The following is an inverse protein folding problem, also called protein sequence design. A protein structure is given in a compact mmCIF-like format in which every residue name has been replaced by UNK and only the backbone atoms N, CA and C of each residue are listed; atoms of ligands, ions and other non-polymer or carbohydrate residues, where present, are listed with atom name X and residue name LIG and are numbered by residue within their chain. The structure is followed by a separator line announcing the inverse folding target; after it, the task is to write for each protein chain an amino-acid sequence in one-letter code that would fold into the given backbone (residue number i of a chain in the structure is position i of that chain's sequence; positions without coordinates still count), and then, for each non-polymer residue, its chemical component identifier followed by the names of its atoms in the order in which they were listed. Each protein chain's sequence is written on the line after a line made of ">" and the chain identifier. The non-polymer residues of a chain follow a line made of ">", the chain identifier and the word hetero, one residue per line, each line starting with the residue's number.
data_IF_559511732198
#
_entry.id   IF_559511732198
#
_cell.length_a   1.000
_cell.length_b   1.000
_cell.length_c   1.000
_cell.angle_alpha   90.00
_cell.angle_beta   90.00
_cell.angle_gamma   90.00
#
_symmetry.space_group_name_H-M   'P 1'
#
loop_
_entity.id
_entity.type
_entity.pdbx_description
1 polymer ?
#
# COMPACT_ATOMS: atom_id res chain seq x y z
N UNK A 1 -7.67 19.27 -12.44
CA UNK A 1 -7.53 20.93 -12.54
C UNK A 1 -7.32 21.63 -11.29
N UNK A 2 -7.04 22.91 -11.45
CA UNK A 2 -7.47 23.95 -10.42
C UNK A 2 -8.94 23.84 -9.80
N UNK A 3 -9.85 23.65 -10.54
CA UNK A 3 -11.36 23.57 -9.68
C UNK A 3 -11.22 22.57 -9.60
N UNK A 4 -10.76 21.21 -9.69
CA UNK A 4 -10.59 19.84 -9.23
C UNK A 4 -10.14 19.83 -7.21
N UNK A 5 -8.87 20.97 -7.38
CA UNK A 5 -7.95 21.04 -6.43
C UNK A 5 -8.53 21.89 -5.88
N UNK A 6 -9.56 22.71 -6.02
CA UNK A 6 -10.39 23.46 -4.99
C UNK A 6 -11.23 22.50 -4.54
N UNK A 7 -11.98 22.11 -5.48
CA UNK A 7 -13.27 21.50 -4.80
C UNK A 7 -13.04 20.08 -3.57
N UNK A 8 -11.90 19.73 -4.23
CA UNK A 8 -11.56 18.13 -3.76
C UNK A 8 -10.66 18.15 -2.50
N UNK A 9 -9.31 18.83 -2.67
CA UNK A 9 -8.62 19.20 -1.89
C UNK A 9 -8.80 19.92 -0.76
N UNK A 10 -9.04 21.30 -0.82
CA UNK A 10 -9.14 22.29 -0.25
C UNK A 10 -10.18 22.11 0.86
N UNK A 11 -11.30 21.22 0.60
CA UNK A 11 -12.53 20.98 2.15
C UNK A 11 -11.57 20.16 3.17
N UNK A 12 -10.36 19.71 2.97
CA UNK A 12 -9.65 18.75 4.09
C UNK A 12 -8.58 19.63 4.71
N UNK A 13 -8.50 20.72 4.33
CA UNK A 13 -7.67 21.71 5.38
C UNK A 13 -8.70 22.84 5.85
N UNK A 14 -10.32 22.61 6.14
CA UNK A 14 -10.81 23.44 6.41
C UNK A 14 -11.84 22.56 7.58
N UNK A 15 -12.95 22.86 8.75
CA UNK A 15 -13.38 22.62 9.24
C UNK A 15 -13.15 21.06 10.39
N UNK A 16 -14.10 19.89 10.21
CA UNK A 16 -13.54 19.24 10.97
C UNK A 16 -12.93 17.88 10.01
N UNK A 17 -11.90 17.43 10.71
CA UNK A 17 -11.10 16.45 10.02
C UNK A 17 -11.83 15.35 8.80
N UNK A 18 -11.32 15.58 7.61
CA UNK A 18 -12.17 14.81 6.69
C UNK A 18 -10.91 13.26 6.16
N UNK A 19 -11.65 12.15 6.04
CA UNK A 19 -10.67 10.95 5.77
C UNK A 19 -10.93 11.10 4.12
N UNK A 20 -9.91 10.35 3.45
CA UNK A 20 -9.92 10.29 1.95
C UNK A 20 -8.95 8.87 1.50
N UNK A 21 -9.81 7.87 0.63
CA UNK A 21 -9.33 6.64 0.51
C UNK A 21 -9.36 6.17 -0.87
N UNK A 22 -8.89 4.99 -1.09
CA UNK A 22 -8.46 4.84 -2.95
C UNK A 22 -8.94 2.89 -2.88
N UNK A 23 -10.14 3.33 -4.00
CA UNK A 23 -10.40 2.09 -3.90
C UNK A 23 -9.77 1.30 -5.35
N UNK A 24 -8.92 0.20 -5.35
CA UNK A 24 -8.53 -0.10 -7.13
C UNK A 24 -9.14 -1.65 -6.82
N UNK A 25 -8.40 -2.42 -5.73
CA UNK A 25 -8.43 -4.15 -5.65
C UNK A 25 -9.88 -4.47 -5.94
N UNK A 26 -10.03 -5.50 -6.58
CA UNK A 26 -11.56 -6.44 -6.49
C UNK A 26 -11.02 -7.42 -6.27
N UNK A 27 -12.20 -8.54 -5.90
CA UNK A 27 -11.95 -9.98 -5.50
C UNK A 27 -11.21 -10.99 -6.17
N UNK A 28 -11.55 -10.57 -7.67
CA UNK A 28 -10.27 -10.94 -8.93
C UNK A 28 -9.56 -10.60 -9.27
N UNK A 29 -9.13 -9.09 -8.97
CA UNK A 29 -8.14 -8.09 -9.48
C UNK A 29 -7.33 -7.42 -7.98
N UNK A 30 -6.30 -8.07 -7.53
CA UNK A 30 -5.68 -7.74 -6.55
C UNK A 30 -3.86 -7.45 -7.20
N UNK A 31 -3.32 -8.11 -7.69
CA UNK A 31 -1.79 -7.79 -8.01
C UNK A 31 -1.93 -7.63 -9.65
N UNK A 32 -3.37 -8.30 -10.47
CA UNK A 32 -3.64 -7.94 -11.73
C UNK A 32 -4.95 -6.86 -11.97
N UNK A 33 -4.22 -5.52 -11.33
CA UNK A 33 -4.84 -5.26 -11.61
C UNK A 33 -5.06 -4.18 -12.85
N UNK A 34 -4.81 -4.85 -14.37
CA UNK A 34 -5.64 -4.55 -15.28
C UNK A 34 -6.73 -5.12 -15.30
N UNK A 35 -7.05 -6.27 -14.68
CA UNK A 35 -8.30 -6.80 -15.05
C UNK A 35 -9.42 -6.39 -13.84
N UNK A 36 -9.93 -5.29 -13.81
CA UNK A 36 -10.37 -4.57 -12.69
C UNK A 36 -11.90 -4.77 -13.93
N UNK A 37 -12.86 -5.04 -12.98
CA UNK A 37 -14.64 -5.29 -13.66
C UNK A 37 -15.46 -4.20 -13.26
N UNK A 38 -15.08 -3.20 -11.96
CA UNK A 38 -15.59 -2.07 -12.02
C UNK A 38 -15.47 -1.41 -13.20
N UNK A 39 -17.29 -0.90 -13.47
CA UNK A 39 -17.51 0.05 -15.21
C UNK A 39 -17.84 1.41 -14.37
N UNK A 40 -17.19 2.00 -15.34
CA UNK A 40 -17.94 3.56 -15.28
C UNK A 40 -18.67 3.97 -16.85
N UNK A 41 -19.49 3.94 -17.04
CA UNK A 41 -20.49 4.78 -18.01
C UNK A 41 -20.94 5.32 -17.88
N UNK A 42 -20.62 7.18 -19.09
CA UNK A 42 -21.25 7.93 -19.44
C UNK A 42 -22.87 8.01 -19.76
N UNK A 43 -23.22 8.80 -18.88
CA UNK A 43 -24.51 9.29 -19.56
C UNK A 43 -24.82 11.14 -19.38
N UNK A 44 -24.75 10.69 -21.54
CA UNK A 44 -25.05 12.45 -21.67
C UNK A 44 -26.14 12.68 -21.44
N UNK A 45 -26.99 12.06 -21.09
CA UNK A 45 -28.82 13.06 -20.91
C UNK A 45 -29.11 13.61 -19.26
N UNK A 46 -27.63 13.36 -18.43
CA UNK A 46 -27.60 13.75 -16.79
C UNK A 46 -26.36 14.48 -16.86
N UNK A 47 -25.75 14.10 -17.61
CA UNK A 47 -24.32 14.44 -18.06
C UNK A 47 -23.54 14.03 -16.29
N UNK A 48 -23.69 12.82 -16.28
CA UNK A 48 -23.21 12.00 -15.26
C UNK A 48 -22.14 10.82 -15.62
N UNK A 49 -21.50 10.49 -14.90
CA UNK A 49 -20.85 8.89 -14.92
C UNK A 49 -22.17 7.87 -13.70
N UNK A 50 -21.89 6.43 -14.47
CA UNK A 50 -22.32 6.04 -13.47
C UNK A 50 -21.88 4.69 -13.32
N UNK A 51 -21.53 4.09 -11.63
CA UNK A 51 -20.50 3.08 -11.48
C UNK A 51 -21.15 2.28 -11.33
N UNK A 52 -20.55 0.84 -11.63
CA UNK A 52 -21.03 0.04 -11.41
C UNK A 52 -20.13 -1.12 -11.07
N UNK A 53 -19.80 -2.20 -9.83
CA UNK A 53 -18.72 -2.99 -9.19
C UNK A 53 -18.75 -2.90 -8.25
N UNK A 54 -17.75 -3.68 -7.52
CA UNK A 54 -17.47 -3.83 -6.10
C UNK A 54 -15.87 -3.73 -5.97
N UNK A 55 -15.34 -3.21 -4.79
CA UNK A 55 -14.49 -2.95 -4.49
C UNK A 55 -13.92 -3.51 -2.89
N UNK A 56 -12.53 -4.27 -2.80
CA UNK A 56 -12.41 -4.95 -1.21
C UNK A 56 -11.15 -3.76 -0.98
N UNK A 57 -10.74 -4.35 0.42
CA UNK A 57 -9.85 -3.42 1.20
C UNK A 57 -9.33 -1.83 1.39
N UNK A 58 -10.37 -1.52 0.58
CA UNK A 58 -10.19 -0.30 0.70
C UNK A 58 -10.20 0.23 2.40
N UNK A 59 -8.60 0.79 2.31
CA UNK A 59 -8.08 1.52 3.48
C UNK A 59 -9.17 2.98 3.86
N UNK A 60 -9.40 3.46 5.37
CA UNK A 60 -10.44 4.39 5.27
C UNK A 60 -11.26 4.50 4.66
N UNK A 61 -12.15 3.53 4.13
CA UNK A 61 -13.59 3.38 3.06
C UNK A 61 -14.82 3.88 3.70
N UNK A 62 -14.95 3.34 4.96
CA UNK A 62 -15.83 3.90 5.94
C UNK A 62 -16.12 4.94 6.77
N UNK A 63 -14.28 5.11 7.03
CA UNK A 63 -14.57 6.41 7.66
C UNK A 63 -14.63 7.62 6.62
N UNK A 64 -14.25 7.53 5.56
CA UNK A 64 -14.67 8.17 4.23
C UNK A 64 -15.81 8.74 3.89
N UNK A 65 -16.63 7.60 3.78
CA UNK A 65 -18.41 7.36 3.40
C UNK A 65 -19.25 7.71 4.23
N UNK A 66 -19.27 7.26 5.21
CA UNK A 66 -19.93 7.32 6.49
C UNK A 66 -19.43 8.04 7.65
N UNK A 67 -18.25 8.37 7.85
CA UNK A 67 -18.19 9.11 9.45
C UNK A 67 -17.65 10.18 8.95
N UNK A 68 -17.28 10.89 8.07
CA UNK A 68 -16.75 11.86 7.59
C UNK A 68 -17.17 12.52 6.03
N UNK A 69 -17.18 13.66 6.03
CA UNK A 69 -17.58 14.04 4.62
C UNK A 69 -16.26 14.12 3.78
N UNK A 70 -16.12 12.63 3.53
CA UNK A 70 -14.86 12.38 2.35
C UNK A 70 -15.02 12.12 1.62
N UNK A 71 -14.17 11.30 0.81
CA UNK A 71 -14.39 10.94 -0.55
C UNK A 71 -13.41 9.42 -0.69
N UNK A 72 -13.18 8.86 -1.79
CA UNK A 72 -13.35 7.88 -1.98
C UNK A 72 -13.04 7.84 -4.04
N UNK A 73 -11.56 7.71 -4.02
CA UNK A 73 -10.60 7.70 -5.54
C UNK A 73 -11.15 6.23 -5.93
N UNK A 74 -12.06 6.04 -6.81
CA UNK A 74 -12.32 4.58 -7.32
C UNK A 74 -11.72 4.43 -8.72
N UNK A 75 -11.24 3.23 -8.82
CA UNK A 75 -10.23 2.76 -10.15
C UNK A 75 -11.63 2.12 -10.86
N UNK A 76 -12.00 2.70 -11.99
CA UNK A 76 -13.34 1.96 -13.15
C UNK A 76 -12.83 1.53 -14.63
N UNK A 77 -12.94 0.89 -15.35
CA UNK A 77 -12.50 0.77 -16.74
C UNK A 77 -14.15 1.65 -17.40
N UNK A 78 -13.55 2.18 -18.50
CA UNK A 78 -14.83 2.70 -19.11
C UNK A 78 -15.00 2.38 -20.49
N UNK A 79 -13.61 1.54 -20.78
CA UNK A 79 -13.65 0.33 -21.97
C UNK A 79 -12.81 -0.60 -21.37
N UNK A 80 -13.73 -1.65 -21.37
CA UNK A 80 -12.74 -2.99 -21.07
C UNK A 80 -12.14 -3.30 -22.60
N UNK A 81 -12.55 -2.93 -24.06
CA UNK A 81 -11.45 -3.62 -24.47
C UNK A 81 -10.53 -3.14 -25.04
N UNK A 82 -10.06 -1.72 -24.21
CA UNK A 82 -9.15 -0.73 -24.35
C UNK A 82 -7.77 -1.68 -22.81
N UNK A 83 -8.60 -2.28 -22.27
CA UNK A 83 -7.63 -2.78 -21.19
C UNK A 83 -7.59 -1.61 -20.16
N UNK A 84 -5.77 -1.78 -19.93
CA UNK A 84 -5.48 -0.87 -19.08
C UNK A 84 -5.60 0.92 -19.24
N UNK A 85 -5.91 0.70 -20.91
CA UNK A 85 -6.05 2.35 -20.95
C UNK A 85 -7.32 2.99 -21.03
N UNK A 86 -8.17 2.03 -20.78
CA UNK A 86 -9.49 2.04 -20.18
C UNK A 86 -10.05 2.53 -18.62
N UNK A 87 -9.36 2.02 -18.03
CA UNK A 87 -9.01 2.61 -16.62
C UNK A 87 -9.08 4.06 -16.31
N UNK A 88 -9.77 4.61 -15.31
CA UNK A 88 -9.78 6.04 -15.09
C UNK A 88 -10.01 5.84 -14.01
N UNK A 89 -9.54 6.70 -12.66
CA UNK A 89 -9.92 7.20 -11.59
C UNK A 89 -10.74 8.40 -11.47
N UNK A 90 -11.90 7.44 -10.72
CA UNK A 90 -13.28 8.83 -10.16
C UNK A 90 -13.09 9.35 -8.54
N UNK A 91 -13.54 10.43 -8.58
CA UNK A 91 -14.13 11.03 -7.37
C UNK A 91 -15.40 10.51 -6.71
N UNK A 92 -15.64 9.87 -5.80
CA UNK A 92 -16.85 9.50 -4.81
C UNK A 92 -16.77 9.91 -3.64
N UNK A 93 -17.71 11.03 -3.87
CA UNK A 93 -18.10 11.74 -2.14
C UNK A 93 -19.08 10.90 -1.56
N UNK A 94 -18.69 10.94 -0.14
CA UNK A 94 -19.51 10.97 0.85
C UNK A 94 -20.99 11.27 0.76
N UNK A 95 -22.14 10.17 0.85
CA UNK A 95 -23.39 10.11 0.83
C UNK A 95 -23.88 9.99 -0.87
N UNK A 96 -23.04 9.80 -2.01
CA UNK A 96 -23.24 9.36 -3.05
C UNK A 96 -24.39 8.47 -2.98
N UNK A 97 -25.57 8.65 -3.63
CA UNK A 97 -26.46 7.42 -3.93
C UNK A 97 -25.81 6.39 -4.28
N UNK A 98 -26.80 4.70 -4.46
CA UNK A 98 -26.21 3.61 -4.52
C UNK A 98 -24.23 3.11 -4.07
N UNK A 99 -23.56 3.96 -3.27
CA UNK A 99 -22.41 3.49 -3.34
C UNK A 99 -22.75 3.34 -1.12
N UNK A 100 -22.33 1.76 -1.06
CA UNK A 100 -23.01 0.97 0.26
C UNK A 100 -21.16 0.22 0.92
N UNK A 101 -21.06 0.06 1.73
CA UNK A 101 -20.44 -0.12 2.53
C UNK A 101 -20.77 -1.63 2.95
N UNK A 102 -20.03 -2.53 2.00
CA UNK A 102 -20.85 -3.98 2.20
C UNK A 102 -20.05 -4.98 3.91
N UNK A 103 -18.88 -3.96 4.02
CA UNK A 103 -18.33 -4.99 5.45
C UNK A 103 -16.88 -4.38 5.53
N UNK A 104 -16.44 -4.63 7.04
CA UNK A 104 -15.52 -3.56 7.16
C UNK A 104 -14.98 -4.97 7.65
N UNK A 105 -13.51 -5.10 7.32
CA UNK A 105 -12.85 -6.47 7.15
C UNK A 105 -12.16 -6.47 8.82
N UNK A 106 -12.20 -7.39 9.12
CA UNK A 106 -11.48 -8.31 10.16
C UNK A 106 -10.14 -8.67 9.57
N UNK A 107 -9.40 -7.74 10.60
CA UNK A 107 -7.85 -7.80 10.43
C UNK A 107 -6.81 -9.36 11.37
N UNK A 108 -6.14 -9.49 10.12
CA UNK A 108 -4.87 -10.27 11.51
C UNK A 108 -4.06 -9.16 12.67
N UNK A 109 -3.42 -7.72 11.44
CA UNK A 109 -3.11 -6.85 11.85
C UNK A 109 -3.60 -5.54 11.92
N UNK A 110 -3.05 -4.32 12.02
CA UNK A 110 -3.42 -2.70 12.03
C UNK A 110 -4.92 -3.02 12.16
N UNK A 111 -5.40 -3.06 13.14
CA UNK A 111 -7.29 -3.63 13.39
C UNK A 111 -7.29 -2.28 13.87
N UNK A 112 -6.73 -1.17 14.27
CA UNK A 112 -7.06 0.28 14.43
C UNK A 112 -7.60 0.86 13.29
N UNK A 113 -7.43 0.67 11.68
CA UNK A 113 -7.78 1.23 10.51
C UNK A 113 -8.79 0.18 10.15
N UNK A 114 -9.80 0.77 9.54
CA UNK A 114 -10.54 0.48 9.21
C UNK A 114 -10.06 0.10 7.54
N UNK A 115 -10.93 -0.89 7.10
CA UNK A 115 -10.39 -1.53 5.56
C UNK A 115 -12.00 -2.12 5.19
N UNK A 116 -12.36 -1.23 4.61
CA UNK A 116 -14.20 -1.53 3.14
C UNK A 116 -14.21 -2.24 2.81
N UNK A 117 -15.06 -3.14 2.05
CA UNK A 117 -15.42 -3.72 1.05
C UNK A 117 -16.70 -2.27 0.68
N UNK A 118 -16.89 -1.76 -0.48
CA UNK A 118 -17.72 -1.17 -1.29
C UNK A 118 -18.09 -1.62 -2.70
N UNK A 119 -19.64 -1.41 -2.37
CA UNK A 119 -20.50 -2.06 -3.88
C UNK A 119 -21.04 -0.72 -4.26
N UNK A 120 -20.92 -0.26 -5.57
CA UNK A 120 -20.91 0.76 -6.20
C UNK A 120 -22.40 0.00 -7.09
N UNK A 121 -23.41 0.43 -7.01
CA UNK A 121 -24.60 0.20 -7.67
C UNK A 121 -25.56 1.28 -8.20
N UNK A 122 -25.35 1.29 -9.73
CA UNK A 122 -25.67 2.93 -10.37
C UNK A 122 -25.32 4.45 -9.59
N UNK A 123 -24.22 3.75 -8.84
CA UNK A 123 -23.91 5.14 -8.10
C UNK A 123 -23.31 6.51 -9.27
N UNK A 124 -23.89 7.30 -9.29
CA UNK A 124 -24.13 8.33 -10.17
C UNK A 124 -23.14 9.54 -9.56
N UNK A 125 -22.17 10.09 -10.34
CA UNK A 125 -21.41 11.23 -10.10
C UNK A 125 -21.17 12.33 -11.01
N UNK A 126 -21.06 13.42 -10.98
CA UNK A 126 -20.80 14.54 -11.95
C UNK A 126 -19.67 14.18 -12.81
N UNK A 127 -20.00 14.70 -14.18
CA UNK A 127 -18.86 14.37 -15.44
C UNK A 127 -17.24 14.76 -14.64
N UNK A 128 -17.80 15.65 -14.04
CA UNK A 128 -16.18 16.53 -13.51
C UNK A 128 -15.47 15.59 -12.20
N UNK A 129 -16.21 14.65 -12.12
CA UNK A 129 -15.44 14.05 -11.05
C UNK A 129 -14.57 12.96 -11.30
N UNK A 130 -14.10 12.65 -12.50
CA UNK A 130 -13.02 11.98 -13.57
C UNK A 130 -11.82 13.06 -13.13
N UNK A 131 -10.64 12.43 -12.68
CA UNK A 131 -9.72 12.77 -12.08
C UNK A 131 -8.69 12.03 -13.78
N UNK A 132 -8.28 13.68 -14.67
CA UNK A 132 -7.59 13.59 -16.17
C UNK A 132 -8.66 13.65 -16.93
N UNK A 133 -7.88 13.15 -17.78
CA UNK A 133 -8.58 12.71 -19.59
C UNK A 133 -9.74 11.81 -19.24
N UNK A 134 -10.92 11.75 -20.06
CA UNK A 134 -12.42 10.76 -19.59
C UNK A 134 -11.59 9.91 -21.28
N UNK A 135 -11.22 10.98 -22.12
CA UNK A 135 -10.45 9.92 -23.34
C UNK A 135 -10.04 8.52 -23.60
N UNK A 136 -10.45 8.37 -24.20
CA UNK A 136 -9.56 6.59 -24.30
C UNK A 136 -8.62 6.76 -25.15
N UNK A 137 -7.26 7.09 -24.85
CA UNK A 137 -6.54 7.32 -26.29
C UNK A 137 -5.60 5.99 -26.45
N UNK A 138 -5.52 5.28 -27.61
CA UNK A 138 -5.34 3.76 -27.31
C UNK A 138 -3.77 3.99 -27.66
N UNK A 139 -2.97 4.88 -27.80
CA UNK A 139 -1.72 5.15 -27.97
C UNK A 139 -1.06 5.76 -26.76
N UNK A 140 -1.11 5.30 -25.46
CA UNK A 140 -0.78 5.87 -24.47
C UNK A 140 -1.27 5.26 -23.18
N UNK A 141 -1.95 5.12 -22.77
CA UNK A 141 -2.24 4.26 -20.91
C UNK A 141 -2.05 5.63 -20.17
N UNK A 142 -2.35 6.30 -20.40
CA UNK A 142 -2.18 7.90 -19.30
C UNK A 142 -2.80 7.46 -18.03
N UNK A 143 -3.80 6.66 -17.85
CA UNK A 143 -4.65 7.04 -17.10
C UNK A 143 -3.60 5.95 -15.83
N UNK A 144 -3.24 4.22 -16.30
CA UNK A 144 -2.62 3.82 -15.88
C UNK A 144 -1.54 3.56 -15.48
N UNK A 145 -0.78 4.50 -16.36
CA UNK A 145 0.72 5.03 -16.05
C UNK A 145 0.47 6.05 -15.03
N UNK A 146 -0.70 6.77 -15.03
CA UNK A 146 -0.72 7.17 -13.38
C UNK A 146 -0.76 6.82 -12.08
N UNK A 147 -1.36 5.78 -12.65
CA UNK A 147 -1.68 5.01 -10.96
C UNK A 147 -0.39 4.38 -10.99
N UNK A 148 0.37 3.83 -11.51
CA UNK A 148 1.46 3.36 -11.53
C UNK A 148 2.81 4.53 -10.78
N UNK A 149 3.19 5.62 -11.55
CA UNK A 149 3.28 6.55 -10.63
C UNK A 149 2.94 7.16 -9.64
N UNK A 150 1.71 6.81 -9.20
CA UNK A 150 1.46 6.98 -7.74
C UNK A 150 2.03 6.37 -7.20
N UNK A 151 2.02 4.94 -7.44
CA UNK A 151 3.14 3.90 -6.53
C UNK A 151 4.33 3.98 -6.45
N UNK A 152 4.85 4.40 -7.43
CA UNK A 152 6.40 4.70 -7.29
C UNK A 152 6.95 5.31 -6.27
N UNK A 153 5.69 6.00 -6.03
CA UNK A 153 5.88 7.43 -5.19
C UNK A 153 5.31 6.87 -3.54
N UNK A 154 4.35 6.08 -3.31
CA UNK A 154 4.04 5.80 -2.03
C UNK A 154 4.97 4.34 -1.61
N UNK A 155 5.28 3.77 -2.47
CA UNK A 155 6.44 2.26 -2.19
C UNK A 155 7.18 2.45 -1.12
N UNK A 156 8.13 3.81 -1.04
CA UNK A 156 8.96 4.17 -0.10
C UNK A 156 8.83 4.25 1.24
N UNK A 157 7.23 4.89 0.78
CA UNK A 157 6.54 5.69 2.37
C UNK A 157 6.22 4.53 3.05
N UNK A 158 5.56 3.40 2.28
CA UNK A 158 5.20 1.83 2.98
C UNK A 158 6.35 0.94 3.45
N UNK A 159 7.44 1.20 3.01
CA UNK A 159 8.50 0.70 3.04
C UNK A 159 9.27 1.56 4.56
N UNK A 160 9.38 2.69 4.85
CA UNK A 160 9.59 3.20 5.78
C UNK A 160 8.46 3.14 6.85
N UNK A 161 7.27 2.77 6.96
CA UNK A 161 6.35 2.62 7.90
C UNK A 161 6.97 1.19 8.09
N UNK A 162 7.27 0.37 7.10
CA UNK A 162 7.15 -1.17 7.72
C UNK A 162 8.58 -1.30 8.24
N UNK A 163 10.03 -0.85 7.74
CA UNK A 163 11.34 -0.44 8.64
C UNK A 163 10.70 0.23 9.77
N UNK A 164 9.92 1.19 10.34
CA UNK A 164 9.29 1.31 11.76
C UNK A 164 8.87 0.72 12.86
N UNK A 165 8.17 0.01 12.16
CA UNK A 165 7.61 -1.48 12.96
C UNK A 165 8.83 -2.35 13.23
N UNK A 166 9.72 -2.96 12.10
CA UNK A 166 10.69 -3.50 12.61
C UNK A 166 11.98 -3.34 13.28
N UNK A 167 11.98 -2.23 13.23
CA UNK A 167 13.17 -1.05 14.16
C UNK A 167 12.56 -1.13 15.56
N UNK A 168 11.20 -0.80 15.88
CA UNK A 168 10.57 -0.84 17.32
C UNK A 168 11.04 -2.27 18.02
N UNK A 169 10.59 -3.36 16.85
CA UNK A 169 10.35 -4.38 17.38
C UNK A 169 12.16 -5.26 17.83
N UNK A 170 12.77 -5.00 16.82
CA UNK A 170 14.33 -5.26 17.02
C UNK A 170 14.85 -4.51 17.99
N UNK A 171 14.55 -3.21 18.34
CA UNK A 171 15.88 -2.86 19.51
C UNK A 171 15.02 -3.07 20.84
N UNK A 172 13.66 -2.79 20.85
CA UNK A 172 13.14 -3.81 22.02
C UNK A 172 13.57 -5.24 22.54
N UNK A 173 13.45 -5.91 21.51
CA UNK A 173 14.07 -7.34 21.60
C UNK A 173 15.74 -7.41 22.28
N UNK A 174 16.43 -6.41 21.38
CA UNK A 174 17.95 -5.96 22.03
C UNK A 174 17.92 -5.98 23.82
N UNK A 175 17.42 -4.47 24.08
CA UNK A 175 17.28 -4.20 24.99
C UNK A 175 16.83 -5.38 26.05
N UNK A 176 15.81 -5.68 26.08
CA UNK A 176 15.16 -7.20 26.18
C UNK A 176 16.31 -7.73 26.99
N UNK A 177 16.95 -8.47 26.03
CA UNK A 177 17.90 -9.69 26.02
C UNK A 177 19.44 -9.06 26.58
N UNK A 178 19.43 -7.94 26.57
CA UNK A 178 20.80 -7.22 27.40
C UNK A 178 20.63 -7.27 28.40
N UNK A 179 19.35 -7.10 29.29
CA UNK A 179 19.21 -7.42 30.23
C UNK A 179 19.65 -8.51 31.19
N UNK A 180 19.37 -9.20 30.26
CA UNK A 180 19.48 -10.52 30.67
C UNK A 180 21.17 -11.25 30.22
N UNK A 181 21.45 -10.36 29.93
CA UNK A 181 23.33 -10.51 29.55
C UNK A 181 23.41 -10.85 28.19
N UNK A 182 22.66 -10.81 27.74
CA UNK A 182 23.08 -11.13 26.43
C UNK A 182 23.52 -9.86 25.37
N UNK A 183 24.36 -9.71 25.15
CA UNK A 183 25.07 -8.62 24.62
C UNK A 183 25.40 -8.90 22.54
N UNK A 184 25.20 -7.59 21.96
CA UNK A 184 25.33 -7.75 20.14
C UNK A 184 26.89 -7.54 20.68
N UNK A 185 27.94 -8.65 20.15
CA UNK A 185 29.23 -8.40 19.36
C UNK A 185 29.87 -8.69 18.33
N UNK A 186 29.90 -7.49 17.88
CA UNK A 186 30.42 -6.85 16.66
C UNK A 186 31.69 -7.34 16.30
N UNK A 187 32.95 -7.45 16.60
CA UNK A 187 33.84 -8.08 16.50
C UNK A 187 34.32 -9.27 16.54
N UNK A 188 33.10 -10.15 16.49
CA UNK A 188 33.18 -11.98 16.65
C UNK A 188 32.84 -12.31 15.41
N UNK A 189 33.78 -13.26 14.85
CA UNK A 189 33.17 -14.16 13.40
C UNK A 189 31.98 -14.79 13.65
N UNK A 190 30.83 -15.25 12.67
CA UNK A 190 29.55 -15.66 13.27
C UNK A 190 29.41 -16.59 13.74
N UNK A 191 30.46 -17.79 13.77
CA UNK A 191 30.62 -18.92 14.22
C UNK A 191 31.36 -18.90 15.19
N UNK A 192 31.30 -17.93 16.21
CA UNK A 192 31.97 -17.88 17.55
C UNK A 192 30.70 -17.09 18.69
N UNK A 193 29.38 -16.71 17.71
CA UNK A 193 28.57 -16.24 18.36
C UNK A 193 27.28 -17.09 18.79
N UNK A 194 26.77 -16.84 20.24
CA UNK A 194 25.74 -17.66 20.29
C UNK A 194 24.99 -17.34 19.44
N UNK A 195 23.28 -18.65 18.90
CA UNK A 195 22.54 -18.25 18.16
C UNK A 195 21.83 -16.66 18.21
N UNK A 196 21.03 -16.67 19.56
CA UNK A 196 20.90 -15.71 19.95
C UNK A 196 21.53 -14.37 19.29
N UNK A 197 23.05 -14.10 19.44
CA UNK A 197 23.37 -13.21 19.09
C UNK A 197 23.57 -13.19 17.46
N UNK A 198 23.52 -14.08 17.01
CA UNK A 198 24.02 -14.22 15.35
C UNK A 198 22.33 -13.60 14.87
N UNK A 199 21.10 -13.79 15.28
CA UNK A 199 20.00 -13.77 15.23
C UNK A 199 19.57 -12.11 14.94
N UNK A 200 20.52 -11.36 16.41
CA UNK A 200 20.14 -9.94 16.54
C UNK A 200 20.89 -9.43 15.33
N UNK A 201 22.21 -10.00 15.44
CA UNK A 201 22.78 -9.69 14.07
C UNK A 201 22.06 -9.17 12.65
N UNK A 202 21.82 -10.87 12.28
CA UNK A 202 20.88 -10.53 11.10
C UNK A 202 19.79 -9.39 11.09
N UNK A 203 18.51 -9.74 12.17
CA UNK A 203 17.79 -8.84 12.25
C UNK A 203 17.93 -7.36 11.97
N UNK A 204 19.32 -6.86 12.82
CA UNK A 204 19.94 -5.28 12.04
C UNK A 204 20.29 -4.86 10.94
N UNK A 205 21.09 -6.35 10.56
CA UNK A 205 21.21 -5.92 8.83
C UNK A 205 20.41 -6.06 8.09
N UNK A 206 19.77 -6.74 8.40
CA UNK A 206 18.42 -7.41 7.37
C UNK A 206 17.66 -5.39 7.86
N UNK A 207 17.26 -4.75 8.96
CA UNK A 207 16.89 -3.24 9.14
C UNK A 207 17.55 -2.43 8.83
N UNK A 208 18.99 -2.36 8.51
CA UNK A 208 19.67 -1.16 7.69
C UNK A 208 19.57 -1.51 6.16
N UNK A 209 19.91 -2.81 5.67
CA UNK A 209 19.26 -2.68 4.42
C UNK A 209 18.54 -2.48 3.73
N UNK A 210 17.58 -2.57 4.75
CA UNK A 210 15.61 -1.93 4.04
C UNK A 210 16.09 -0.47 4.14
N UNK A 211 16.01 0.00 5.25
CA UNK A 211 16.61 1.62 5.41
C UNK A 211 17.35 2.13 4.45
N UNK A 212 18.48 1.12 4.00
CA UNK A 212 19.36 2.24 2.73
C UNK A 212 18.11 2.46 1.55
N UNK A 213 18.20 0.91 1.02
CA UNK A 213 17.30 1.20 -0.07
C UNK A 213 16.36 2.38 -0.19
N UNK A 214 15.41 2.37 1.12
CA UNK A 214 14.52 3.15 1.24
C UNK A 214 15.01 4.50 0.87
N UNK A 215 15.84 5.07 2.05
CA UNK A 215 16.60 6.36 1.71
C UNK A 215 16.69 7.03 0.56
N UNK A 216 17.90 5.59 -0.48
CA UNK A 216 18.29 5.97 -1.65
C UNK A 216 16.92 6.08 -2.73
N UNK A 217 15.62 5.13 -2.68
CA UNK A 217 14.19 5.61 -3.46
C UNK A 217 13.75 6.80 -2.73
N UNK A 218 13.87 7.45 -1.57
CA UNK A 218 12.90 8.50 -1.71
C UNK A 218 13.84 10.03 -2.26
N UNK A 219 15.52 9.83 -1.82
CA UNK A 219 16.00 10.39 -2.42
C UNK A 219 16.40 11.11 -3.67
N UNK A 220 15.73 10.18 -4.63
CA UNK A 220 15.73 9.85 -6.13
C UNK A 220 14.15 10.49 -6.43
N UNK A 221 13.28 10.49 -5.20
CA UNK A 221 11.66 10.62 -5.45
C UNK A 221 11.54 12.54 -5.14
N UNK A 222 12.73 12.86 -4.40
CA UNK A 222 12.95 14.24 -4.13
C UNK A 222 13.72 14.81 -4.85
N UNK A 223 14.20 14.26 -5.67
CA UNK A 223 15.16 15.10 -7.04
C UNK A 223 14.42 15.26 -8.13
N UNK A 224 13.05 14.56 -8.02
CA UNK A 224 12.17 14.27 -9.61
C UNK A 224 12.85 13.30 -10.37
N UNK A 225 13.47 12.30 -9.93
CA UNK A 225 13.99 11.43 -10.66
C UNK A 225 13.40 10.15 -11.10
N UNK A 226 13.47 9.09 -12.09
CA UNK A 226 12.74 8.14 -11.87
C UNK A 226 13.35 6.57 -10.95
N UNK A 227 12.11 6.63 -9.74
CA UNK A 227 12.98 5.47 -8.85
C UNK A 227 11.98 4.51 -8.81
N UNK A 228 11.38 4.07 -9.90
CA UNK A 228 10.81 2.89 -9.96
C UNK A 228 11.51 1.47 -9.75
N UNK A 229 12.64 1.17 -9.79
CA UNK A 229 13.78 0.19 -9.56
C UNK A 229 14.26 0.27 -8.19
N UNK A 230 14.29 1.39 -7.55
CA UNK A 230 14.68 1.50 -5.93
C UNK A 230 13.63 1.57 -5.35
N UNK A 231 11.88 2.14 -5.62
CA UNK A 231 10.81 1.95 -5.11
C UNK A 231 10.25 0.56 -4.98
N UNK A 232 10.58 -0.11 -6.20
CA UNK A 232 10.33 -1.77 -5.68
C UNK A 232 11.09 -2.89 -4.98
N UNK A 233 12.96 -2.15 -4.94
CA UNK A 233 13.78 -2.85 -4.49
C UNK A 233 13.47 -2.41 -2.66
N UNK A 234 13.29 -1.30 -2.38
CA UNK A 234 12.77 -0.74 -0.91
C UNK A 234 11.82 -1.60 -0.45
N UNK A 235 10.57 -1.53 -1.52
CA UNK A 235 9.38 -2.08 -0.98
C UNK A 235 9.00 -3.51 -1.01
N UNK A 236 10.29 -4.10 -1.23
CA UNK A 236 10.11 -5.78 -1.37
C UNK A 236 11.21 -6.39 -0.31
N UNK A 237 11.94 -5.61 -0.24
CA UNK A 237 13.04 -5.71 0.87
C UNK A 237 12.65 -5.43 2.60
N UNK A 238 11.91 -4.29 2.62
CA UNK A 238 11.24 -3.83 3.96
C UNK A 238 10.46 -4.94 4.22
N UNK A 239 9.57 -5.62 3.54
CA UNK A 239 7.89 -6.30 4.02
C UNK A 239 8.33 -7.73 4.03
N UNK A 240 10.16 -7.59 3.44
CA UNK A 240 10.41 -9.42 4.13
C UNK A 240 11.14 -9.04 5.44
N UNK A 241 11.65 -7.83 5.20
CA UNK A 241 12.51 -7.62 6.43
C UNK A 241 11.99 -7.30 8.04
N UNK A 242 10.45 -6.74 7.61
CA UNK A 242 9.99 -6.42 8.93
C UNK A 242 8.88 -7.69 9.21
N UNK A 243 9.24 -8.85 8.31
CA UNK A 243 7.99 -10.39 8.90
C UNK A 243 8.84 -11.07 9.24
N UNK A 244 10.33 -11.10 8.77
CA UNK A 244 11.60 -11.56 9.49
C UNK A 244 11.78 -11.57 11.07
N UNK A 245 11.85 -9.95 10.98
CA UNK A 245 12.65 -9.65 12.53
C UNK A 245 11.13 -9.66 13.14
N UNK A 246 10.37 -8.88 12.97
CA UNK A 246 8.89 -9.50 14.10
C UNK A 246 8.67 -10.89 14.57
N UNK A 247 9.17 -11.86 13.54
CA UNK A 247 8.44 -13.24 13.86
C UNK A 247 9.81 -13.48 15.12
N UNK A 248 11.17 -13.65 14.89
CA UNK A 248 12.10 -13.40 14.93
C UNK A 248 12.72 -12.80 16.99
N UNK A 249 11.76 -11.81 16.81
CA UNK A 249 11.61 -11.04 18.39
C UNK A 249 10.67 -11.96 19.17
N UNK A 250 9.49 -12.59 18.37
CA UNK A 250 8.58 -12.76 19.18
C UNK A 250 9.21 -14.26 19.76
N UNK A 251 10.22 -14.69 18.71
CA UNK A 251 11.00 -16.21 19.13
C UNK A 251 12.07 -16.30 20.24
N UNK A 252 12.65 -14.96 19.99
CA UNK A 252 14.12 -14.74 21.07
C UNK A 252 13.70 -14.41 22.19
N UNK A 253 12.22 -13.75 22.84
CA UNK A 253 11.69 -13.67 23.97
C UNK A 253 10.53 -14.46 24.54
N UNK A 254 10.68 -15.70 23.61
CA UNK A 254 9.62 -16.33 24.02
C UNK A 254 8.71 -16.26 24.73
N UNK A 255 8.07 -16.98 25.89
CA UNK A 255 6.73 -16.76 26.24
C UNK A 255 6.06 -15.19 26.23
N UNK A 256 7.20 -13.90 26.77
CA UNK A 256 6.69 -12.91 27.16
C UNK A 256 6.39 -11.96 25.50
N UNK A 257 7.53 -12.53 24.42
CA UNK A 257 7.05 -12.09 23.04
C UNK A 257 6.06 -12.67 22.46
N UNK A 258 5.17 -13.76 23.22
CA UNK A 258 3.85 -14.20 22.59
C UNK A 258 2.93 -13.93 23.38
N UNK A 259 3.03 -13.34 24.41
CA UNK A 259 1.92 -12.50 25.32
C UNK A 259 1.60 -11.21 25.12
N UNK A 260 0.24 -10.94 25.15
CA UNK A 260 -0.49 -9.68 24.91
C UNK A 260 0.16 -8.25 26.24
N UNK A 261 0.84 -8.55 26.80
CA UNK A 261 0.75 -7.50 27.76
C UNK A 261 2.07 -6.94 27.05
N UNK A 262 2.88 -7.26 25.95
CA UNK A 262 3.78 -6.57 25.40
C UNK A 262 3.79 -5.89 23.83
N UNK A 263 4.07 -5.41 23.25
CA UNK A 263 3.35 -5.27 21.82
C UNK A 263 3.87 -5.72 21.13
N UNK A 264 5.14 -6.81 21.20
CA UNK A 264 6.00 -7.86 20.41
C UNK A 264 5.39 -8.54 19.33
N UNK A 265 4.27 -9.09 20.21
CA UNK A 265 2.84 -10.31 18.88
C UNK A 265 2.36 -9.21 18.14
N UNK A 266 1.67 -7.68 18.99
CA UNK A 266 0.56 -7.05 18.28
C UNK A 266 2.18 -6.54 16.88
N UNK A 267 3.44 -6.38 17.09
CA UNK A 267 3.73 -5.81 15.95
C UNK A 267 4.17 -6.73 14.57
N UNK A 268 4.08 -7.82 15.04
CA UNK A 268 4.28 -9.41 13.86
C UNK A 268 2.77 -9.41 13.40
N UNK A 269 1.82 -9.00 14.15
CA UNK A 269 0.96 -9.46 13.39
C UNK A 269 0.17 -7.92 12.37
N UNK A 270 1.23 -6.57 12.82
CA UNK A 270 0.73 -6.06 12.05
C UNK A 270 1.73 -5.52 11.08
N UNK A 271 2.70 -6.13 11.08
CA UNK A 271 4.29 -6.34 10.26
C UNK A 271 3.65 -6.85 9.00
N UNK A 272 2.83 -7.98 8.53
CA UNK A 272 2.56 -8.92 7.71
C UNK A 272 1.91 -8.62 6.58
N UNK A 273 0.77 -7.54 6.63
CA UNK A 273 0.85 -6.42 5.49
C UNK A 273 1.53 -5.74 4.57
N UNK A 274 2.77 -5.63 5.15
CA UNK A 274 3.80 -4.54 4.48
C UNK A 274 4.60 -5.05 3.21
N UNK A 275 4.12 -6.93 3.16
CA UNK A 275 4.77 -7.78 2.33
C UNK A 275 3.68 -8.07 1.32
N UNK A 276 1.98 -7.55 1.40
CA UNK A 276 1.09 -7.90 0.75
C UNK A 276 0.58 -6.57 0.00
N UNK A 277 0.02 -5.30 0.52
CA UNK A 277 -0.44 -4.45 -0.04
C UNK A 277 0.94 -3.63 -0.90
N UNK A 278 0.02 -2.44 -1.50
CA UNK A 278 0.68 -1.58 -2.17
C UNK A 278 2.08 -2.36 -3.66
N UNK A 279 1.39 -3.56 -4.20
CA UNK A 279 1.88 -4.61 -4.39
C UNK A 279 2.89 -5.57 -3.86
N UNK A 280 2.64 -6.70 -3.99
CA UNK A 280 3.30 -7.90 -2.73
C UNK A 280 5.10 -8.12 -3.10
N UNK A 281 5.23 -8.55 -1.96
CA UNK A 281 7.05 -8.63 -2.17
C UNK A 281 7.02 -9.49 -3.65
N UNK A 282 6.34 -10.49 -3.96
CA UNK A 282 6.51 -10.92 -5.70
C UNK A 282 6.43 -10.52 -6.43
N UNK A 283 5.55 -9.02 -6.84
CA UNK A 283 5.46 -8.67 -7.65
C UNK A 283 6.27 -7.48 -7.96
N UNK A 284 6.69 -6.62 -6.92
CA UNK A 284 7.74 -6.38 -7.03
C UNK A 284 9.41 -6.69 -7.38
N UNK A 285 9.31 -8.17 -6.96
CA UNK A 285 10.82 -8.65 -6.97
C UNK A 285 10.37 -9.15 -8.78
N UNK A 286 9.30 -8.93 -9.42
CA UNK A 286 9.16 -9.26 -10.73
C UNK A 286 9.41 -7.92 -11.41
N UNK A 287 9.36 -6.42 -10.72
CA UNK A 287 9.68 -5.35 -11.44
C UNK A 287 11.04 -5.08 -11.57
N UNK A 288 11.75 -5.73 -10.02
CA UNK A 288 13.14 -5.05 -9.88
C UNK A 288 14.02 -6.36 -11.05
N UNK A 289 13.31 -7.45 -11.33
CA UNK A 289 13.88 -8.66 -12.10
C UNK A 289 14.03 -7.72 -13.52
N UNK A 290 12.40 -6.99 -14.15
CA UNK A 290 12.69 -6.49 -15.21
C UNK A 290 13.38 -5.53 -15.79
N UNK A 291 13.20 -4.62 -14.57
CA UNK A 291 14.32 -3.92 -14.72
C UNK A 291 15.54 -3.63 -14.76
N UNK A 292 16.63 -4.79 -14.07
CA UNK A 292 18.00 -5.24 -13.96
C UNK A 292 18.24 -6.01 -15.10
N UNK A 293 17.33 -7.15 -15.66
CA UNK A 293 17.56 -7.84 -16.60
C UNK A 293 17.12 -7.42 -18.47
N UNK A 294 16.54 -6.12 -17.82
CA UNK A 294 15.75 -5.50 -19.58
C UNK A 294 14.66 -6.75 -20.21
N UNK A 295 13.97 -7.32 -19.30
CA UNK A 295 12.64 -8.35 -19.71
C UNK A 295 11.71 -7.49 -19.75
N UNK A 296 10.86 -7.54 -20.77
CA UNK A 296 9.48 -7.40 -21.11
C UNK A 296 8.27 -7.64 -20.25
N UNK A 297 7.31 -7.13 -19.97
CA UNK A 297 6.24 -7.66 -19.36
C UNK A 297 5.87 -8.91 -19.71
N UNK A 298 6.05 -9.62 -21.06
CA UNK A 298 5.77 -11.07 -21.86
C UNK A 298 6.42 -12.27 -21.59
N UNK A 299 7.69 -12.08 -21.72
CA UNK A 299 9.20 -12.92 -20.89
C UNK A 299 8.84 -13.28 -19.49
N UNK A 300 8.68 -12.57 -18.61
CA UNK A 300 8.44 -12.53 -17.47
C UNK A 300 6.38 -12.61 -16.91
N UNK A 301 5.96 -13.38 -17.12
CA UNK A 301 4.45 -13.85 -16.72
C UNK A 301 4.50 -14.09 -15.31
#
# INVERSE_FOLDING_TARGET
>A
TAEQIERFLTRYTEGPAKWGAMAMTEPQAGSDTGNIQTTATFDPATNEWVINGQKIFCTSGKLALEESDGMVVVWATVDKKAGRAGMKPFVVEAGTPGVIIAKVEEKLGIRASDTAAIIFDNARIPADNVLGDAEVKTSGGKGFKGAMKTFDSTRPIVAASAIGIGRAAFEFTRDTLAKEGVKMEYNKPRWKLSAVQADLLEMEAQLRAAWLLTVKATALLDAREENKLESSMAKAKAGRAVTMITQKAVELLGPLGYSTELLVEKWMRDAKINDIYEGTGQINTLIVAREILGYTRNELK
#
